data_IF_172445389925
#
_entry.id   IF_172445389925
#
_cell.length_a   1.000
_cell.length_b   1.000
_cell.length_c   1.000
_cell.angle_alpha   90.00
_cell.angle_beta   90.00
_cell.angle_gamma   90.00
#
_symmetry.space_group_name_H-M   'P 1'
#
loop_
_entity.id
_entity.type
_entity.pdbx_description
1 polymer ?
#
# COMPACT_ATOMS: atom_id res chain seq x y z
N UNK A 1 -51.40 -44.70 11.60
CA UNK A 1 -50.63 -44.03 10.60
C UNK A 1 -49.40 -43.69 11.06
N UNK A 2 -48.14 -44.23 10.33
CA UNK A 2 -46.53 -43.98 10.88
C UNK A 2 -46.43 -42.48 10.74
N UNK A 3 -45.67 -41.28 11.27
CA UNK A 3 -45.47 -40.15 10.80
C UNK A 3 -43.60 -40.20 10.29
N UNK A 4 -43.63 -40.52 9.15
CA UNK A 4 -42.46 -40.14 8.60
C UNK A 4 -41.80 -38.71 9.20
N UNK A 5 -40.72 -38.78 10.12
CA UNK A 5 -40.20 -37.62 10.41
C UNK A 5 -39.39 -37.48 9.02
N UNK A 6 -39.37 -36.48 8.37
CA UNK A 6 -38.21 -35.86 6.96
C UNK A 6 -37.03 -35.06 8.39
N UNK A 7 -35.89 -35.91 8.41
CA UNK A 7 -34.83 -35.05 8.98
C UNK A 7 -33.78 -34.15 8.07
N UNK A 8 -34.22 -32.78 8.14
CA UNK A 8 -33.65 -31.79 7.10
C UNK A 8 -32.02 -32.32 7.69
N UNK A 9 -31.20 -32.56 6.74
CA UNK A 9 -29.97 -32.16 7.09
C UNK A 9 -29.37 -31.18 6.84
N UNK A 10 -28.58 -30.16 7.96
CA UNK A 10 -28.40 -28.93 7.75
C UNK A 10 -26.77 -29.39 7.12
N UNK A 11 -26.71 -28.86 5.93
CA UNK A 11 -25.32 -29.30 5.39
C UNK A 11 -25.18 -27.69 5.68
N UNK A 12 -24.15 -27.65 6.65
CA UNK A 12 -23.70 -26.37 7.23
C UNK A 12 -22.70 -26.49 5.90
N UNK A 13 -22.55 -25.33 5.11
CA UNK A 13 -22.01 -24.98 4.02
C UNK A 13 -20.92 -24.33 4.67
N UNK A 14 -20.17 -23.83 5.15
CA UNK A 14 -18.91 -23.43 5.86
C UNK A 14 -18.37 -22.65 4.36
N UNK A 15 -19.03 -21.40 4.25
CA UNK A 15 -18.52 -20.30 3.45
C UNK A 15 -17.42 -19.90 4.17
N UNK A 16 -16.16 -19.84 3.46
CA UNK A 16 -15.50 -19.46 3.83
C UNK A 16 -15.80 -17.71 3.66
N UNK A 17 -16.07 -17.29 5.08
CA UNK A 17 -15.61 -15.66 5.04
C UNK A 17 -13.88 -15.63 5.03
N UNK A 18 -13.43 -15.05 4.00
CA UNK A 18 -12.26 -14.89 3.35
C UNK A 18 -12.32 -13.20 3.61
N UNK A 19 -11.17 -13.43 5.25
CA UNK A 19 -10.92 -12.14 5.76
C UNK A 19 -10.19 -11.28 4.86
N UNK A 20 -10.27 -9.81 4.71
CA UNK A 20 -9.88 -9.15 4.04
C UNK A 20 -8.60 -9.00 4.47
N UNK A 21 -7.76 -8.81 3.83
CA UNK A 21 -6.30 -9.04 3.95
C UNK A 21 -5.61 -7.94 3.21
N UNK A 22 -4.98 -6.74 4.84
CA UNK A 22 -4.20 -5.73 4.03
C UNK A 22 -2.98 -6.05 3.94
N UNK A 23 -2.26 -5.85 2.37
CA UNK A 23 -1.01 -6.41 2.23
C UNK A 23 -0.11 -4.95 2.76
N UNK A 24 0.62 -5.45 3.02
CA UNK A 24 2.57 -4.73 3.48
C UNK A 24 3.46 -5.20 2.28
N UNK A 25 4.21 -4.41 2.21
CA UNK A 25 5.29 -4.55 1.52
C UNK A 25 6.66 -4.29 2.48
N UNK A 26 7.42 -5.09 1.62
CA UNK A 26 8.65 -5.22 3.32
C UNK A 26 10.21 -3.68 1.93
N UNK A 27 9.88 -3.64 0.97
CA UNK A 27 10.61 -2.81 -0.31
C UNK A 27 9.78 -2.06 -1.09
N UNK A 28 10.26 -0.73 -1.77
CA UNK A 28 9.73 -0.48 -2.89
C UNK A 28 8.89 -1.59 -3.85
N UNK A 29 7.65 -1.57 -4.26
CA UNK A 29 6.94 -2.77 -5.33
C UNK A 29 6.49 -2.13 -5.85
N UNK A 30 6.77 -2.50 -7.60
CA UNK A 30 5.60 -2.28 -8.57
C UNK A 30 4.46 -3.56 -8.94
N UNK A 31 3.55 -3.43 -9.01
CA UNK A 31 2.21 -4.42 -9.41
C UNK A 31 2.14 -3.69 -10.88
N UNK A 32 2.18 -4.70 -11.71
CA UNK A 32 1.76 -4.82 -12.69
C UNK A 32 -0.07 -5.48 -12.78
N UNK A 33 -0.61 -4.27 -13.46
CA UNK A 33 -1.99 -4.97 -13.54
C UNK A 33 -2.65 -5.49 -14.60
N UNK A 34 -2.15 -7.20 -14.45
CA UNK A 34 -2.65 -8.13 -15.44
C UNK A 34 -3.22 -8.77 -14.77
N UNK A 35 -4.38 -9.39 -15.78
CA UNK A 35 -4.97 -10.26 -15.37
C UNK A 35 -4.78 -11.66 -14.21
N UNK A 36 -3.54 -12.28 -14.74
CA UNK A 36 -2.43 -13.09 -14.00
C UNK A 36 -2.08 -12.45 -12.71
N UNK A 37 -1.63 -10.91 -12.36
CA UNK A 37 -1.57 -10.67 -11.19
C UNK A 37 -2.28 -10.52 -10.46
N UNK A 38 -3.46 -9.63 -10.60
CA UNK A 38 -4.67 -9.92 -10.44
C UNK A 38 -5.44 -11.09 -10.05
N UNK A 39 -5.13 -12.11 -10.52
CA UNK A 39 -5.81 -13.22 -9.90
C UNK A 39 -4.73 -13.92 -8.91
N UNK A 40 -3.59 -14.01 -8.52
CA UNK A 40 -2.94 -13.46 -7.55
C UNK A 40 -2.92 -13.09 -6.61
N UNK A 41 -3.39 -11.80 -6.59
CA UNK A 41 -3.31 -10.72 -5.38
C UNK A 41 -5.15 -11.52 -4.75
N UNK A 42 -5.70 -11.55 -5.83
CA UNK A 42 -7.61 -11.99 -5.44
C UNK A 42 -7.03 -13.34 -4.42
N UNK A 43 -6.61 -14.36 -4.94
CA UNK A 43 -6.08 -16.02 -3.95
C UNK A 43 -4.91 -15.11 -2.87
N UNK A 44 -4.30 -14.16 -2.73
CA UNK A 44 -3.92 -13.77 -1.35
C UNK A 44 -4.64 -12.71 -0.75
N UNK A 45 -5.65 -12.10 -0.82
CA UNK A 45 -6.81 -11.55 -0.24
C UNK A 45 -6.67 -10.46 -0.25
N UNK A 46 -5.87 -9.44 -0.88
CA UNK A 46 -5.21 -8.15 -0.69
C UNK A 46 -6.16 -7.52 -2.33
N UNK A 47 -6.43 -7.62 -2.97
CA UNK A 47 -6.92 -7.53 -4.02
C UNK A 47 -8.54 -8.25 -4.04
N UNK A 48 -9.55 -6.84 -4.22
CA UNK A 48 -10.74 -7.27 -4.35
C UNK A 48 -11.40 -8.34 -4.91
N UNK A 49 -12.52 -9.65 -4.59
CA UNK A 49 -13.00 -10.23 -5.17
C UNK A 49 -13.39 -9.59 -6.29
N UNK A 50 -13.56 -10.43 -7.97
CA UNK A 50 -14.30 -9.74 -8.69
C UNK A 50 -14.17 -8.39 -9.14
N UNK A 51 -13.18 -8.06 -8.73
CA UNK A 51 -12.07 -7.00 -9.37
C UNK A 51 -10.98 -6.82 -10.27
N UNK A 52 -11.16 -5.79 -11.44
CA UNK A 52 -10.14 -6.10 -12.21
C UNK A 52 -10.73 -6.68 -13.46
N UNK A 53 -11.40 -7.04 -13.75
CA UNK A 53 -12.12 -8.32 -14.96
C UNK A 53 -11.70 -8.01 -15.81
N UNK A 54 -11.46 -6.73 -16.42
CA UNK A 54 -11.94 -6.38 -17.98
C UNK A 54 -10.14 -5.84 -18.36
N UNK A 55 -9.16 -6.12 -19.12
CA UNK A 55 -8.05 -6.17 -19.63
C UNK A 55 -8.55 -5.21 -20.94
N UNK A 56 -7.46 -4.20 -21.04
CA UNK A 56 -7.50 -3.73 -22.34
C UNK A 56 -5.34 -3.65 -22.49
N UNK A 57 -5.70 -3.55 -24.22
CA UNK A 57 -3.97 -3.14 -24.26
C UNK A 57 -3.60 -1.43 -24.96
N UNK A 58 -3.67 -0.73 -24.59
CA UNK A 58 -3.32 1.07 -24.71
C UNK A 58 -1.85 0.98 -24.80
N UNK A 59 -1.47 2.43 -25.54
CA UNK A 59 0.12 2.92 -25.15
C UNK A 59 0.09 3.85 -24.14
N UNK A 60 1.02 3.52 -23.47
CA UNK A 60 1.35 4.97 -22.42
C UNK A 60 2.74 5.95 -22.80
N UNK A 61 3.12 6.29 -22.19
CA UNK A 61 4.43 7.21 -22.27
C UNK A 61 5.07 7.18 -21.02
N UNK A 62 5.02 5.94 -20.14
CA UNK A 62 5.39 5.89 -18.86
C UNK A 62 5.45 4.42 -18.69
N UNK A 63 6.92 3.54 -18.52
CA UNK A 63 6.73 2.06 -18.34
C UNK A 63 6.85 2.42 -16.81
N UNK A 64 5.66 1.58 -16.16
CA UNK A 64 5.32 1.65 -14.52
C UNK A 64 6.75 0.94 -13.47
N UNK A 65 7.13 0.29 -14.26
CA UNK A 65 8.58 -0.51 -13.61
C UNK A 65 9.37 0.41 -13.44
N UNK A 66 9.71 1.12 -14.14
CA UNK A 66 11.04 1.78 -13.55
C UNK A 66 10.63 2.87 -13.68
N UNK A 67 9.41 3.65 -13.95
CA UNK A 67 9.01 4.82 -13.83
C UNK A 67 9.95 6.05 -15.00
N UNK A 68 10.11 5.62 -15.73
CA UNK A 68 10.76 6.16 -16.60
C UNK A 68 10.23 6.64 -17.89
N UNK A 69 10.10 7.25 -18.69
CA UNK A 69 9.32 8.33 -19.98
C UNK A 69 10.07 6.89 -21.09
N UNK A 70 9.23 6.41 -21.67
CA UNK A 70 9.07 5.43 -22.52
C UNK A 70 7.94 4.28 -23.33
N UNK A 71 7.82 4.56 -24.53
CA UNK A 71 7.12 3.75 -25.30
C UNK A 71 6.25 2.67 -24.33
N UNK A 72 5.01 2.62 -23.27
CA UNK A 72 4.84 1.10 -22.52
C UNK A 72 3.71 0.70 -23.57
N UNK A 73 3.63 -0.38 -23.96
CA UNK A 73 2.41 -1.25 -24.87
C UNK A 73 2.15 -1.88 -24.42
N UNK A 74 1.56 -2.60 -23.15
CA UNK A 74 1.09 -3.66 -22.42
C UNK A 74 0.02 -4.07 -21.88
N UNK A 75 -0.69 -5.22 -21.50
CA UNK A 75 -2.23 -5.37 -21.23
C UNK A 75 -2.06 -4.86 -19.98
N UNK A 76 -2.94 -3.69 -19.85
CA UNK A 76 -3.68 -3.13 -18.61
C UNK A 76 -5.18 -3.28 -18.60
N UNK A 77 -5.33 -3.32 -17.19
CA UNK A 77 -7.20 -3.31 -16.63
C UNK A 77 -7.73 -1.96 -17.25
N UNK A 78 -8.79 -2.48 -17.81
CA UNK A 78 -9.29 -1.37 -18.46
C UNK A 78 -10.44 -1.23 -17.13
N UNK A 79 -10.56 0.52 -17.12
CA UNK A 79 -10.88 1.05 -15.90
C UNK A 79 -12.11 2.33 -15.82
N UNK A 80 -13.19 1.77 -15.32
CA UNK A 80 -14.43 3.07 -15.46
C UNK A 80 -14.76 3.07 -14.05
N UNK A 81 -15.29 4.21 -13.57
CA UNK A 81 -16.83 4.69 -12.49
C UNK A 81 -17.63 4.67 -13.00
N UNK A 82 -18.79 3.58 -12.30
CA UNK A 82 -19.64 3.59 -12.12
C UNK A 82 -19.87 2.06 -12.84
N UNK A 83 -18.73 1.60 -13.08
CA UNK A 83 -18.80 0.07 -13.72
C UNK A 83 -18.17 -0.89 -13.10
N UNK A 84 -19.10 -1.81 -12.38
CA UNK A 84 -18.33 -2.64 -11.22
C UNK A 84 -17.58 -3.62 -11.89
N UNK A 85 -17.78 -4.24 -13.44
CA UNK A 85 -16.64 -4.75 -14.10
C UNK A 85 -15.25 -3.97 -14.46
N UNK A 86 -15.91 -2.87 -14.41
CA UNK A 86 -14.13 -2.32 -14.58
C UNK A 86 -13.44 -1.43 -13.30
N UNK A 87 -13.75 -1.84 -12.41
CA UNK A 87 -12.82 -0.97 -10.94
C UNK A 87 -12.17 -2.09 -11.03
N UNK A 88 -10.94 -1.27 -9.89
CA UNK A 88 -9.92 -2.17 -9.42
C UNK A 88 -9.84 -1.87 -7.94
N UNK A 89 -9.73 -2.30 -6.97
CA UNK A 89 -9.97 -2.44 -5.38
C UNK A 89 -9.09 -2.81 -4.80
N UNK A 90 -8.31 -2.81 -4.12
CA UNK A 90 -7.14 -3.11 -3.27
C UNK A 90 -7.17 -2.82 -1.37
N UNK A 91 -6.61 -3.61 -0.98
CA UNK A 91 -6.73 -3.38 0.67
C UNK A 91 -4.77 -3.28 1.10
N UNK A 92 -4.60 -2.18 1.72
CA UNK A 92 -3.14 -2.08 1.70
C UNK A 92 -2.93 -1.67 2.82
N UNK A 93 -1.49 -1.52 3.61
CA UNK A 93 -1.11 -1.00 4.56
C UNK A 93 0.50 -0.46 5.03
N UNK A 94 0.80 0.35 5.74
CA UNK A 94 2.40 0.49 6.36
C UNK A 94 3.01 1.20 4.73
N UNK A 95 1.99 2.03 4.18
CA UNK A 95 2.52 2.84 2.79
C UNK A 95 3.26 4.11 3.13
N UNK A 96 3.81 4.69 2.90
CA UNK A 96 3.81 6.30 2.94
C UNK A 96 3.71 6.78 1.56
N UNK A 97 3.49 5.74 0.31
CA UNK A 97 2.91 6.33 -1.07
C UNK A 97 2.73 5.47 -1.86
N UNK A 98 1.66 5.88 -2.61
CA UNK A 98 0.94 5.18 -3.64
C UNK A 98 1.68 5.82 -5.43
N UNK A 99 1.63 5.22 -6.40
CA UNK A 99 1.46 5.98 -7.40
C UNK A 99 1.13 5.30 -8.69
N UNK A 100 0.16 5.27 -8.87
CA UNK A 100 -0.43 4.56 -10.08
C UNK A 100 -0.30 5.16 -11.58
N UNK A 101 -0.37 4.49 -12.94
CA UNK A 101 0.22 4.65 -13.95
C UNK A 101 -1.00 3.95 -15.20
N UNK A 102 -1.59 4.92 -15.82
CA UNK A 102 -2.53 4.93 -16.65
C UNK A 102 -2.57 5.32 -17.98
N UNK A 103 -2.85 4.79 -18.90
CA UNK A 103 -3.85 5.49 -19.99
C UNK A 103 -5.02 5.79 -21.07
N UNK A 104 -5.47 6.88 -21.06
CA UNK A 104 -7.03 6.63 -21.55
C UNK A 104 -6.57 5.67 -22.78
N UNK A 105 -7.79 4.95 -22.90
CA UNK A 105 -8.24 4.33 -23.95
C UNK A 105 -8.71 4.76 -25.18
N UNK A 106 -9.19 6.32 -25.13
CA UNK A 106 -9.65 6.72 -25.99
C UNK A 106 -8.47 7.49 -27.16
N UNK A 107 -8.45 7.63 -28.90
CA UNK A 107 -7.65 7.80 -29.34
C UNK A 107 -7.82 9.26 -30.00
N UNK A 108 -8.97 10.08 -28.85
CA UNK A 108 -9.15 11.67 -29.41
C UNK A 108 -9.51 12.61 -27.96
N UNK A 109 -10.12 11.55 -26.99
CA UNK A 109 -10.21 12.67 -25.80
C UNK A 109 -9.01 12.21 -24.54
N UNK A 110 -9.21 12.93 -24.23
CA UNK A 110 -8.36 13.03 -22.34
C UNK A 110 -9.04 12.70 -21.46
N UNK A 111 -8.65 11.75 -20.81
CA UNK A 111 -9.00 11.37 -19.46
C UNK A 111 -8.21 11.52 -18.08
N UNK A 112 -8.83 11.27 -17.31
CA UNK A 112 -8.78 11.30 -15.97
C UNK A 112 -8.02 9.58 -15.11
N UNK A 113 -6.85 9.34 -14.66
CA UNK A 113 -6.87 8.37 -14.27
C UNK A 113 -7.37 8.93 -12.55
N UNK A 114 -8.06 8.18 -11.69
CA UNK A 114 -9.02 8.74 -10.98
C UNK A 114 -8.75 7.55 -9.20
N UNK A 115 -7.85 7.74 -8.27
CA UNK A 115 -7.49 7.14 -7.30
C UNK A 115 -8.46 7.56 -6.34
N UNK A 116 -8.80 6.92 -4.66
CA UNK A 116 -9.16 7.16 -3.84
C UNK A 116 -8.75 6.10 -2.79
N UNK A 117 -8.25 6.97 -1.79
CA UNK A 117 -7.91 5.78 -1.11
C UNK A 117 -8.61 6.29 0.87
N UNK A 118 -9.54 5.45 0.94
CA UNK A 118 -10.21 5.37 1.61
C UNK A 118 -9.71 4.84 3.47
N UNK A 119 -9.32 5.62 4.77
CA UNK A 119 -8.65 4.98 5.68
C UNK A 119 -10.25 3.61 6.53
N UNK A 120 -9.57 3.04 6.63
CA UNK A 120 -10.12 1.37 7.54
C UNK A 120 -10.80 2.33 9.22
N UNK A 121 -10.52 3.49 9.60
CA UNK A 121 -10.84 4.05 10.74
C UNK A 121 -11.43 5.21 10.73
N UNK A 122 -12.56 4.94 9.36
CA UNK A 122 -13.22 6.49 9.28
C UNK A 122 -12.94 7.53 9.20
N UNK A 123 -11.64 7.61 9.06
CA UNK A 123 -11.09 9.19 8.87
C UNK A 123 -11.46 9.38 7.31
N UNK A 124 -11.13 10.78 6.69
CA UNK A 124 -11.78 11.24 5.33
C UNK A 124 -10.52 10.86 4.51
N UNK A 125 -11.50 9.93 2.93
CA UNK A 125 -10.38 9.87 2.05
C UNK A 125 -9.76 10.75 1.96
N UNK A 126 -8.52 9.97 1.16
CA UNK A 126 -7.44 10.93 0.18
C UNK A 126 -7.34 10.63 -1.12
N UNK A 127 -8.02 11.67 -1.91
CA UNK A 127 -8.50 11.38 -3.11
C UNK A 127 -7.11 11.88 -4.29
N UNK A 128 -6.57 11.49 -5.29
CA UNK A 128 -6.37 12.35 -6.56
C UNK A 128 -6.49 12.14 -7.60
N UNK A 129 -6.78 12.78 -9.00
CA UNK A 129 -6.67 12.32 -10.01
C UNK A 129 -5.41 13.12 -11.38
N UNK A 130 -5.48 12.22 -12.07
CA UNK A 130 -4.11 12.58 -13.38
C UNK A 130 -4.65 12.76 -14.69
N UNK A 131 -4.48 13.52 -15.64
CA UNK A 131 -4.83 13.30 -16.96
C UNK A 131 -4.20 12.50 -17.62
N UNK A 132 -4.88 11.95 -19.01
CA UNK A 132 -4.29 11.26 -19.53
C UNK A 132 -4.56 12.02 -21.45
N UNK A 133 -3.54 12.28 -22.22
CA UNK A 133 -3.79 12.81 -23.07
C UNK A 133 -3.72 11.31 -23.96
N UNK A 134 -4.09 11.02 -25.24
CA UNK A 134 -3.72 9.29 -26.24
C UNK A 134 -1.94 9.52 -26.09
N UNK A 135 -2.22 7.94 -25.78
CA UNK A 135 -1.01 7.71 -25.67
C UNK A 135 0.09 8.25 -24.54
N UNK A 136 -0.47 9.41 -23.93
CA UNK A 136 0.15 9.89 -22.70
C UNK A 136 0.06 9.35 -21.38
N UNK A 137 0.74 8.83 -20.82
CA UNK A 137 0.51 8.06 -19.14
C UNK A 137 0.13 9.12 -17.67
N UNK A 138 -1.03 9.18 -17.78
CA UNK A 138 -1.33 10.08 -16.23
C UNK A 138 -0.30 9.39 -15.28
N UNK A 139 -0.15 9.94 -14.35
CA UNK A 139 0.70 9.59 -13.14
C UNK A 139 -0.21 9.90 -11.72
N UNK A 140 -0.41 9.13 -11.33
CA UNK A 140 -1.31 9.18 -10.09
C UNK A 140 -0.67 9.14 -8.65
N UNK A 141 -0.08 10.29 -8.10
CA UNK A 141 0.52 10.15 -7.17
C UNK A 141 -0.70 10.29 -5.95
N UNK A 142 0.01 9.72 -4.94
CA UNK A 142 -0.79 10.05 -3.12
C UNK A 142 -0.10 9.36 -1.87
N UNK A 143 0.21 10.61 -1.44
CA UNK A 143 0.81 10.65 -0.09
C UNK A 143 -0.35 9.65 1.07
N UNK A 144 0.66 8.89 1.67
CA UNK A 144 -0.78 8.02 3.07
C UNK A 144 -0.04 7.81 4.12
N UNK A 145 -0.76 7.86 4.71
CA UNK A 145 -0.18 7.59 6.44
C UNK A 145 -0.01 5.84 6.87
N UNK A 146 0.98 5.58 6.81
CA UNK A 146 1.86 4.45 7.15
C UNK A 146 1.01 3.80 8.09
N UNK A 147 0.88 4.46 9.43
CA UNK A 147 0.11 3.44 10.13
C UNK A 147 -1.27 3.25 9.99
N UNK A 148 -1.91 3.68 9.00
CA UNK A 148 -3.22 3.41 8.74
C UNK A 148 -3.34 2.30 7.87
N UNK A 149 -4.80 1.35 7.35
CA UNK A 149 -5.27 0.64 6.63
C UNK A 149 -6.04 1.24 5.42
N UNK A 150 -5.64 0.73 4.31
CA UNK A 150 -6.82 2.08 3.01
C UNK A 150 -7.37 0.36 2.77
N UNK A 151 -8.43 1.12 2.22
CA UNK A 151 -9.42 0.28 0.55
C UNK A 151 -9.08 1.44 -0.37
N UNK A 152 -8.06 1.04 -1.25
CA UNK A 152 -7.64 2.35 -2.80
C UNK A 152 -8.79 1.48 -3.48
N UNK A 153 -9.18 2.14 -4.20
CA UNK A 153 -9.86 2.06 -5.70
C UNK A 153 -9.54 2.67 -6.33
N UNK A 154 -9.65 2.43 -8.08
CA UNK A 154 -8.70 2.79 -9.18
C UNK A 154 -10.23 3.01 -9.89
N UNK A 155 -10.47 3.98 -10.43
CA UNK A 155 -11.11 4.11 -11.81
C UNK A 155 -10.91 5.01 -12.79
N UNK A 156 -11.44 5.20 -14.06
CA UNK A 156 -10.95 5.94 -14.98
C UNK A 156 -12.32 7.10 -15.23
N UNK A 157 -12.33 8.27 -15.35
CA UNK A 157 -13.45 9.53 -14.87
C UNK A 157 -12.71 10.14 -16.36
N UNK A 158 -14.02 11.20 -16.34
CA UNK A 158 -13.54 12.10 -17.48
C UNK A 158 -12.79 13.46 -17.22
N UNK A 159 -11.99 14.03 -17.93
CA UNK A 159 -11.32 15.27 -17.35
C UNK A 159 -12.11 15.82 -16.67
N UNK A 160 -10.97 16.11 -15.77
CA UNK A 160 -11.85 17.49 -14.57
C UNK A 160 -12.69 16.85 -14.10
N UNK A 161 -14.12 15.40 -14.14
CA UNK A 161 -15.28 15.58 -13.64
C UNK A 161 -14.92 14.11 -13.14
N UNK A 162 -14.45 13.55 -11.53
CA UNK A 162 -14.74 12.95 -11.00
C UNK A 162 -15.89 12.13 -10.87
N UNK A 163 -17.11 12.05 -11.16
CA UNK A 163 -18.32 11.53 -11.01
C UNK A 163 -18.18 11.12 -12.30
N UNK A 164 -18.32 11.23 -13.65
CA UNK A 164 -18.50 10.18 -14.83
C UNK A 164 -17.60 9.85 -15.21
N UNK A 165 -17.78 8.28 -15.21
CA UNK A 165 -16.94 6.79 -15.57
C UNK A 165 -16.52 7.34 -17.12
N UNK A 166 -15.25 7.10 -17.34
CA UNK A 166 -14.86 7.21 -18.96
C UNK A 166 -13.60 6.25 -18.73
N UNK A 167 -13.32 5.60 -19.55
CA UNK A 167 -12.48 4.06 -20.12
C UNK A 167 -10.99 4.58 -19.93
N UNK A 168 -10.36 3.85 -18.52
CA UNK A 168 -8.82 4.24 -19.17
C UNK A 168 -8.01 2.73 -18.86
N UNK A 169 -6.85 2.51 -19.08
CA UNK A 169 -6.08 1.69 -18.82
C UNK A 169 -5.00 1.65 -17.97
N UNK A 170 -5.08 1.40 -16.68
CA UNK A 170 -3.97 1.35 -15.77
C UNK A 170 -3.32 0.04 -15.93
N UNK A 171 -2.24 0.59 -15.91
CA UNK A 171 -0.51 -0.11 -16.64
C UNK A 171 0.14 -0.75 -15.39
N UNK A 172 -0.03 0.02 -14.35
CA UNK A 172 0.84 -0.74 -13.28
C UNK A 172 0.23 0.60 -12.23
N UNK A 173 1.00 -0.03 -10.54
CA UNK A 173 0.96 0.52 -9.62
C UNK A 173 2.28 0.50 -8.82
N UNK A 174 3.24 1.34 -8.60
CA UNK A 174 4.16 1.36 -7.32
C UNK A 174 3.68 1.68 -5.52
N UNK A 175 4.14 0.97 -5.05
CA UNK A 175 3.72 1.06 -3.79
C UNK A 175 5.84 1.31 -3.00
N UNK A 176 5.01 2.09 -2.19
CA UNK A 176 6.52 2.51 -0.98
C UNK A 176 6.27 2.40 0.43
N UNK A 177 6.28 1.74 0.60
CA UNK A 177 6.62 1.62 1.96
C UNK A 177 6.75 2.16 2.84
N UNK A 178 6.61 2.53 4.53
CA UNK A 178 7.25 3.08 5.20
C UNK A 178 8.54 1.99 5.40
N UNK A 179 9.94 2.50 5.34
CA UNK A 179 10.59 1.98 6.07
C UNK A 179 11.07 1.89 7.55
N UNK A 180 10.57 0.69 7.83
CA UNK A 180 10.78 0.21 9.81
C UNK A 180 12.09 -0.22 9.26
N UNK A 181 12.91 0.97 10.34
CA UNK A 181 13.94 0.93 10.97
C UNK A 181 14.38 -0.66 11.88
N UNK A 182 13.45 -1.60 11.54
CA UNK A 182 14.02 -2.98 12.76
C UNK A 182 13.70 -2.59 13.78
N UNK A 183 13.63 -1.09 14.26
CA UNK A 183 13.78 -0.94 16.10
C UNK A 183 12.50 -0.50 16.77
N UNK A 184 12.32 -1.67 17.02
CA UNK A 184 11.48 -2.03 18.14
C UNK A 184 10.73 -1.06 18.98
N UNK A 185 12.28 -0.91 19.62
CA UNK A 185 12.63 -0.02 20.62
C UNK A 185 13.92 -0.14 21.12
N UNK A 186 14.71 1.53 21.36
CA UNK A 186 15.76 1.53 21.75
C UNK A 186 15.63 1.97 23.28
N UNK A 187 15.84 0.66 24.45
CA UNK A 187 15.78 0.88 25.97
C UNK A 187 17.32 1.18 25.55
N UNK A 188 17.42 2.92 26.05
CA UNK A 188 18.73 3.28 27.10
C UNK A 188 18.11 2.88 28.18
N UNK A 189 18.95 0.80 28.77
CA UNK A 189 18.67 1.11 30.17
C UNK A 189 19.56 1.64 30.80
N UNK A 190 18.72 2.84 31.62
CA UNK A 190 19.40 3.38 32.52
C UNK A 190 20.95 3.34 33.48
N UNK A 191 21.81 3.62 33.26
CA UNK A 191 22.74 3.22 33.47
C UNK A 191 22.95 2.87 35.09
N UNK A 192 23.21 1.82 35.24
CA UNK A 192 22.90 1.26 36.53
C UNK A 192 23.42 2.71 37.55
N UNK A 193 22.10 3.16 38.72
CA UNK A 193 22.52 4.09 39.33
C UNK A 193 24.31 3.91 40.07
N UNK A 194 24.27 2.69 40.45
CA UNK A 194 25.04 2.01 41.09
C UNK A 194 26.23 1.19 39.69
N UNK A 195 26.98 1.65 38.73
CA UNK A 195 28.44 1.29 37.91
C UNK A 195 29.24 1.68 38.73
N UNK A 196 30.26 0.66 37.90
CA UNK A 196 31.39 0.54 38.75
C UNK A 196 32.07 2.42 38.08
N UNK A 197 33.17 2.64 39.18
CA UNK A 197 33.92 4.08 38.68
C UNK A 197 35.39 3.52 38.05
N UNK A 198 35.36 4.22 37.73
CA UNK A 198 36.82 4.28 36.91
C UNK A 198 37.91 6.10 36.56
N UNK A 199 38.88 5.78 37.24
CA UNK A 199 39.69 7.01 36.64
C UNK A 199 39.96 7.15 34.89
N UNK A 200 40.44 8.06 34.82
CA UNK A 200 40.79 8.68 33.25
C UNK A 200 41.44 7.86 32.77
N UNK A 201 42.72 6.80 33.39
CA UNK A 201 43.32 5.73 32.43
C UNK A 201 42.44 4.46 32.09
N UNK A 202 41.11 4.33 32.75
CA UNK A 202 40.15 3.69 32.33
C UNK A 202 40.38 2.55 33.62
N UNK A 203 40.88 2.53 34.70
CA UNK A 203 41.34 1.47 35.68
C UNK A 203 39.73 2.00 36.88
N UNK A 204 39.42 0.32 37.05
CA UNK A 204 38.28 0.28 37.98
C UNK A 204 39.16 0.63 39.40
N UNK A 205 38.38 2.22 40.61
CA UNK A 205 38.49 3.03 41.14
C UNK A 205 37.51 2.56 42.61
N UNK A 206 37.49 2.70 43.34
CA UNK A 206 36.90 2.43 44.48
C UNK A 206 35.83 4.08 44.39
N UNK A 207 34.85 4.11 45.27
CA UNK A 207 33.45 4.98 44.52
C UNK A 207 34.14 5.89 45.83
N UNK A 208 35.59 6.22 46.88
CA UNK A 208 35.71 7.13 47.07
C UNK A 208 37.09 8.16 46.82
N UNK A 209 37.33 6.93 45.81
CA UNK A 209 38.23 7.83 44.48
C UNK A 209 38.33 9.61 44.60
N UNK A 210 39.42 10.55 44.94
CA UNK A 210 39.12 11.74 44.94
C UNK A 210 39.71 12.03 43.44
N UNK A 211 39.28 13.07 43.06
CA UNK A 211 39.30 13.97 41.55
C UNK A 211 38.50 13.86 40.48
N UNK A 212 38.85 13.89 38.91
CA UNK A 212 37.97 13.61 38.37
C UNK A 212 38.14 11.90 37.58
N UNK A 213 36.45 11.40 37.43
CA UNK A 213 36.14 9.95 37.77
C UNK A 213 35.04 9.99 36.52
N UNK A 214 35.09 8.48 35.93
CA UNK A 214 33.94 8.25 35.36
C UNK A 214 33.19 7.56 35.96
N UNK A 215 32.00 7.88 35.81
CA UNK A 215 30.90 6.87 36.55
C UNK A 215 29.72 6.57 35.28
N UNK A 216 29.27 5.58 34.81
CA UNK A 216 27.55 5.67 33.94
C UNK A 216 27.93 6.55 33.06
N UNK A 217 29.44 6.47 32.45
CA UNK A 217 29.80 7.17 30.76
C UNK A 217 30.05 8.68 31.52
N UNK A 218 29.88 9.19 32.52
CA UNK A 218 29.84 10.34 32.71
C UNK A 218 31.48 11.28 33.72
N UNK A 219 31.76 12.20 33.12
CA UNK A 219 32.88 12.55 34.04
C UNK A 219 32.16 12.99 35.68
N UNK A 220 32.92 13.03 36.95
CA UNK A 220 32.51 13.55 37.80
C UNK A 220 33.57 13.87 38.10
N UNK A 221 33.72 15.54 39.21
CA UNK A 221 34.87 15.50 39.74
C UNK A 221 34.14 15.38 41.32
N UNK A 222 35.45 14.82 42.55
CA UNK A 222 35.06 13.92 43.37
C UNK A 222 36.52 14.62 44.48
#
# INVERSE_FOLDING_TARGET
>A
MKKFFTLIAAVALAASVNAQTFKSFDKTTVFITNQENVTAGIAEGWIAEGSGKTATTKTGSINPETGEEETYKQPGLDLKKGNPAKTFSIYVTGLTSLTAYGATTSSGETRDLYVVATPNDGSAAVEISASSEPNVTAVASLELDAAKKYTVVFTGVKEGDKESGADIALHGVKFVPSTSTGISSVSAAAAKKNGKTYNMAGQEVSSSAKGLIIKNGKKYVK
#
